data_IF_341652938141
#
_entry.id   IF_341652938141
#
_cell.length_a   1.000
_cell.length_b   1.000
_cell.length_c   1.000
_cell.angle_alpha   90.00
_cell.angle_beta   90.00
_cell.angle_gamma   90.00
#
_symmetry.space_group_name_H-M   'P 1'
#
loop_
_entity.id
_entity.type
_entity.pdbx_description
1 polymer ?
#
# COMPACT_ATOMS: atom_id res chain seq x y z
N UNK A 1 -5.49 -4.28 24.42
CA UNK A 1 -6.19 -3.90 22.86
C UNK A 1 -6.28 -5.43 22.69
N UNK A 2 -7.98 -4.76 21.77
CA UNK A 2 -8.81 -5.67 20.90
C UNK A 2 -8.82 -5.49 19.50
N UNK A 3 -8.49 -6.35 18.49
CA UNK A 3 -8.57 -6.14 16.87
C UNK A 3 -9.67 -7.06 16.48
N UNK A 4 -9.92 -7.14 15.56
CA UNK A 4 -11.00 -7.69 14.39
C UNK A 4 -10.10 -8.46 13.72
N UNK A 5 -10.50 -9.58 13.23
CA UNK A 5 -9.66 -10.40 12.07
C UNK A 5 -9.19 -9.76 11.04
N UNK A 6 -8.07 -9.80 10.30
CA UNK A 6 -8.06 -9.33 9.32
C UNK A 6 -8.24 -10.30 7.73
N UNK A 7 -9.32 -9.82 7.53
CA UNK A 7 -10.48 -10.26 6.18
C UNK A 7 -9.49 -10.82 5.34
N UNK A 8 -8.60 -9.30 4.85
CA UNK A 8 -7.64 -9.51 3.40
C UNK A 8 -6.76 -10.65 3.81
N UNK A 9 -5.89 -10.92 4.61
CA UNK A 9 -5.05 -11.51 5.34
C UNK A 9 -4.98 -12.73 5.51
N UNK A 10 -6.61 -13.30 6.28
CA UNK A 10 -7.39 -14.58 6.08
C UNK A 10 -7.99 -15.22 4.43
N UNK A 11 -8.01 -14.09 3.61
CA UNK A 11 -8.47 -14.61 2.49
C UNK A 11 -7.05 -15.08 1.21
N UNK A 12 -6.09 -14.12 1.70
CA UNK A 12 -4.73 -14.33 0.95
C UNK A 12 -4.26 -15.79 1.94
N UNK A 13 -4.11 -16.22 3.07
CA UNK A 13 -3.53 -17.44 3.80
C UNK A 13 -4.24 -18.74 3.05
N UNK A 14 -5.94 -18.34 2.32
CA UNK A 14 -6.19 -19.77 2.07
C UNK A 14 -6.26 -20.09 0.92
N UNK A 15 -5.59 -18.96 -0.06
CA UNK A 15 -5.35 -19.52 -1.27
C UNK A 15 -4.55 -18.61 -2.12
N UNK A 16 -3.63 -18.16 -1.38
CA UNK A 16 -2.17 -17.35 -2.16
C UNK A 16 -1.59 -18.38 -2.54
N UNK A 17 -1.10 -19.64 -1.96
CA UNK A 17 0.07 -20.68 -1.83
C UNK A 17 -0.88 -21.73 -3.01
N UNK A 18 -1.85 -21.91 -2.70
CA UNK A 18 -2.34 -23.25 -3.29
C UNK A 18 -3.08 -22.98 -4.85
N UNK A 19 -3.34 -21.33 -5.38
CA UNK A 19 -3.50 -20.87 -6.26
C UNK A 19 -2.55 -20.89 -7.56
N UNK A 20 -2.87 -21.19 -8.44
CA UNK A 20 -1.56 -21.00 -9.77
C UNK A 20 -1.50 -19.73 -10.08
N UNK A 21 -2.60 -18.66 -10.03
CA UNK A 21 -2.71 -17.50 -10.35
C UNK A 21 -3.15 -16.72 -9.67
N UNK A 22 -2.36 -15.73 -9.21
CA UNK A 22 -2.81 -14.46 -8.21
C UNK A 22 -2.94 -12.68 -8.92
N UNK A 23 -4.03 -12.99 -9.78
CA UNK A 23 -4.83 -11.80 -10.33
C UNK A 23 -5.33 -10.75 -9.16
N UNK A 24 -4.72 -10.72 -7.59
CA UNK A 24 -5.15 -10.51 -7.00
C UNK A 24 -4.25 -9.52 -6.08
N UNK A 25 -2.91 -10.32 -6.18
CA UNK A 25 -1.78 -9.25 -5.89
C UNK A 25 -1.51 -7.79 -6.08
N UNK A 26 -0.68 -7.06 -4.75
CA UNK A 26 -0.87 -5.45 -4.86
C UNK A 26 0.85 -5.43 -5.19
N UNK A 27 1.51 -5.86 -4.98
CA UNK A 27 2.76 -5.79 -5.45
C UNK A 27 3.56 -5.97 -7.15
N UNK A 28 4.52 -5.20 -7.23
CA UNK A 28 5.07 -5.68 -8.60
C UNK A 28 5.59 -6.88 -8.45
N UNK A 29 6.24 -7.49 -9.63
CA UNK A 29 7.35 -8.85 -9.69
C UNK A 29 8.39 -8.49 -9.05
N UNK A 30 7.98 -9.67 -8.47
CA UNK A 30 9.17 -10.27 -7.32
C UNK A 30 10.84 -10.01 -8.12
N UNK A 31 12.11 -9.78 -7.08
CA UNK A 31 13.24 -10.46 -7.73
C UNK A 31 14.07 -11.34 -6.13
N UNK A 32 14.85 -12.14 -7.11
CA UNK A 32 15.94 -13.00 -6.02
C UNK A 32 16.76 -12.22 -5.39
N UNK A 33 17.71 -12.87 -4.21
CA UNK A 33 18.35 -11.67 -3.79
C UNK A 33 20.07 -11.95 -4.64
N UNK A 34 19.85 -12.68 -5.91
CA UNK A 34 21.14 -12.29 -6.79
C UNK A 34 21.41 -11.33 -7.06
N UNK A 35 19.40 -11.19 -7.81
CA UNK A 35 19.04 -9.53 -9.01
C UNK A 35 18.80 -8.33 -8.08
N UNK A 36 19.15 -8.72 -6.99
CA UNK A 36 19.29 -7.20 -6.57
C UNK A 36 21.04 -7.07 -6.09
N UNK A 37 21.72 -8.21 -5.78
CA UNK A 37 23.09 -7.86 -5.25
C UNK A 37 23.98 -7.67 -6.98
N UNK A 38 23.36 -8.34 -8.25
CA UNK A 38 23.64 -8.04 -9.69
C UNK A 38 23.79 -6.67 -9.70
N UNK A 39 22.97 -5.72 -9.23
CA UNK A 39 22.43 -3.89 -9.40
C UNK A 39 23.68 -3.60 -9.21
N UNK A 40 25.54 -4.05 -7.92
CA UNK A 40 26.00 -2.92 -7.55
C UNK A 40 27.32 -3.96 -7.44
N UNK A 41 28.32 -3.66 -8.26
CA UNK A 41 29.88 -4.35 -8.26
C UNK A 41 30.27 -5.02 -7.04
N UNK A 42 30.70 -6.27 -6.08
CA UNK A 42 31.53 -6.28 -5.05
C UNK A 42 30.60 -6.63 -3.98
N UNK A 43 28.67 -5.95 -4.23
CA UNK A 43 27.77 -6.40 -3.43
C UNK A 43 27.42 -8.40 -2.70
N UNK A 44 27.85 -9.16 -3.56
CA UNK A 44 27.88 -10.42 -3.48
C UNK A 44 28.65 -10.42 -2.19
N UNK A 45 30.06 -10.16 -1.86
CA UNK A 45 31.01 -10.05 -1.18
C UNK A 45 30.74 -9.77 0.12
N UNK A 46 30.05 -8.38 -0.07
CA UNK A 46 29.82 -7.26 1.21
C UNK A 46 28.54 -8.09 1.88
N UNK A 47 27.92 -8.68 1.09
CA UNK A 47 26.49 -9.26 1.75
C UNK A 47 27.15 -10.83 2.05
N UNK A 48 27.61 -11.53 1.93
CA UNK A 48 28.27 -12.79 2.42
C UNK A 48 29.16 -12.26 3.83
N UNK A 49 29.84 -10.99 4.04
CA UNK A 49 30.50 -10.86 5.10
C UNK A 49 29.67 -9.95 6.29
N UNK A 50 28.08 -9.95 6.04
CA UNK A 50 27.33 -8.94 6.81
C UNK A 50 27.62 -9.58 8.16
N UNK A 51 27.66 -9.00 9.04
CA UNK A 51 27.88 -9.20 10.27
C UNK A 51 26.09 -9.25 10.68
N UNK A 52 25.84 -10.58 11.32
CA UNK A 52 24.11 -10.46 11.87
C UNK A 52 23.71 -9.83 13.49
N UNK A 53 24.88 -8.97 13.51
CA UNK A 53 24.30 -8.33 15.37
C UNK A 53 23.12 -7.59 14.77
N UNK A 54 23.08 -7.02 15.54
CA UNK A 54 21.95 -5.62 15.95
C UNK A 54 22.63 -4.31 15.06
N UNK A 55 21.40 -4.00 14.35
CA UNK A 55 21.65 -2.40 13.88
C UNK A 55 21.01 -1.75 14.89
N UNK A 56 20.97 -0.18 14.43
CA UNK A 56 20.70 0.91 15.09
C UNK A 56 19.24 0.92 15.12
N UNK A 57 18.37 1.25 16.15
CA UNK A 57 16.57 1.08 16.48
C UNK A 57 16.35 2.11 15.14
N UNK A 58 16.92 2.90 14.60
CA UNK A 58 16.57 3.83 13.69
C UNK A 58 16.70 3.59 12.33
N UNK A 59 17.39 2.13 12.21
CA UNK A 59 18.19 1.88 10.79
C UNK A 59 19.44 2.09 10.73
N UNK A 60 20.08 1.34 9.82
CA UNK A 60 21.62 1.65 9.31
C UNK A 60 22.25 2.81 8.41
N UNK A 61 22.75 3.91 9.18
CA UNK A 61 23.21 5.08 8.84
C UNK A 61 23.07 4.85 6.74
N UNK A 62 23.46 4.18 6.20
CA UNK A 62 24.00 3.79 4.57
C UNK A 62 22.75 3.64 4.35
N UNK A 63 21.55 3.02 5.07
CA UNK A 63 20.04 2.80 4.84
C UNK A 63 19.34 3.63 4.76
N UNK A 64 19.37 4.78 5.70
CA UNK A 64 18.53 5.52 6.29
C UNK A 64 19.20 7.30 5.40
N UNK A 65 20.92 7.42 4.86
CA UNK A 65 20.98 8.06 3.75
C UNK A 65 20.21 8.07 2.25
N UNK A 66 20.07 6.40 1.87
CA UNK A 66 19.79 6.71 0.53
C UNK A 66 17.83 6.21 0.49
N UNK A 67 17.27 6.19 1.52
CA UNK A 67 16.17 6.72 1.78
C UNK A 67 15.89 8.26 2.17
N UNK A 68 16.35 8.85 2.99
CA UNK A 68 16.43 10.38 2.79
C UNK A 68 16.38 10.61 1.05
N UNK A 69 17.36 10.25 0.25
CA UNK A 69 17.50 10.73 -1.14
C UNK A 69 16.43 10.40 -1.93
N UNK A 70 15.17 9.70 -1.46
CA UNK A 70 14.07 9.83 -2.15
C UNK A 70 13.22 10.63 -2.30
N UNK A 71 13.54 11.62 -0.88
CA UNK A 71 12.70 12.70 -0.56
C UNK A 71 13.43 14.35 -0.97
N UNK A 72 12.30 15.69 -0.69
CA UNK A 72 13.35 16.74 -1.45
C UNK A 72 13.67 17.21 -0.01
N UNK A 73 13.18 16.75 1.35
CA UNK A 73 13.15 18.09 2.49
C UNK A 73 13.89 16.92 3.75
N UNK A 74 14.19 15.51 3.42
CA UNK A 74 14.39 14.84 4.56
C UNK A 74 15.42 14.32 4.44
N UNK A 75 15.93 14.75 5.84
CA UNK A 75 17.68 14.35 6.17
C UNK A 75 17.43 12.79 6.88
N UNK A 76 18.71 11.94 6.44
CA UNK A 76 18.60 10.88 7.60
C UNK A 76 18.48 10.71 8.71
N UNK A 77 18.61 11.50 10.01
CA UNK A 77 18.11 11.84 11.08
C UNK A 77 16.57 11.87 11.14
N UNK A 78 15.71 12.12 10.10
CA UNK A 78 14.46 11.77 10.16
C UNK A 78 13.80 10.98 9.19
N UNK A 79 14.80 9.88 9.29
CA UNK A 79 13.75 8.46 9.09
C UNK A 79 14.19 7.98 9.93
N UNK A 80 12.94 6.62 10.02
CA UNK A 80 12.77 5.65 11.11
C UNK A 80 12.84 4.61 9.89
N UNK A 81 13.72 3.57 10.40
CA UNK A 81 13.81 2.15 9.61
C UNK A 81 12.50 1.01 10.29
N UNK A 82 11.45 0.57 10.04
CA UNK A 82 10.78 -0.30 10.35
C UNK A 82 10.75 -2.14 9.70
N UNK A 83 10.36 -2.82 10.49
CA UNK A 83 10.82 -4.27 10.02
C UNK A 83 9.57 -4.65 8.63
N UNK A 84 8.41 -3.47 8.43
CA UNK A 84 7.56 -3.49 7.22
C UNK A 84 7.06 -2.23 7.43
N UNK A 85 6.04 -1.91 6.32
CA UNK A 85 4.82 -0.73 6.57
C UNK A 85 4.17 -1.12 7.82
N UNK A 86 3.37 -2.61 7.61
CA UNK A 86 2.32 -2.87 9.08
C UNK A 86 2.81 -2.80 10.10
N UNK A 87 4.06 -3.02 10.54
CA UNK A 87 4.90 -2.92 11.82
C UNK A 87 4.70 -1.19 12.04
N UNK A 88 5.17 -0.06 10.57
CA UNK A 88 4.47 1.19 10.95
C UNK A 88 3.51 1.93 11.73
N UNK A 89 2.43 1.13 10.77
CA UNK A 89 0.94 1.51 10.69
C UNK A 89 0.28 1.08 12.47
N UNK A 90 1.11 0.08 13.14
CA UNK A 90 1.18 0.00 14.65
C UNK A 90 1.49 0.63 15.21
N UNK A 91 2.84 0.94 15.13
CA UNK A 91 3.52 1.49 15.58
C UNK A 91 3.36 3.37 16.14
N UNK A 92 2.70 3.51 14.61
CA UNK A 92 2.50 5.03 14.50
C UNK A 92 1.22 5.60 15.54
N UNK A 93 0.26 4.99 15.13
CA UNK A 93 -1.08 4.96 15.92
C UNK A 93 -0.95 4.48 17.69
N UNK A 94 -0.52 3.68 18.14
CA UNK A 94 -0.03 3.12 19.51
C UNK A 94 1.25 4.07 19.77
N UNK A 95 2.08 4.73 19.26
CA UNK A 95 3.01 6.00 20.10
C UNK A 95 1.96 7.06 19.57
N UNK A 96 1.45 7.82 19.52
CA UNK A 96 0.59 8.54 19.11
C UNK A 96 -0.89 9.31 19.70
N UNK A 97 -1.52 7.93 19.32
CA UNK A 97 -3.00 8.27 20.21
C UNK A 97 -3.29 7.40 20.95
N UNK A 98 -4.14 7.91 21.97
CA UNK A 98 -4.61 7.60 22.71
C UNK A 98 -6.39 7.33 23.04
N UNK A 99 -7.21 6.66 24.09
CA UNK A 99 -8.41 6.15 23.91
C UNK A 99 -9.36 8.11 24.26
N UNK A 100 -9.05 8.88 24.66
CA UNK A 100 -9.57 10.29 24.12
C UNK A 100 -9.31 11.15 22.96
N UNK A 101 -8.55 10.61 22.29
CA UNK A 101 -8.40 11.33 20.77
C UNK A 101 -9.28 10.49 19.80
N UNK A 102 -9.26 11.49 18.86
CA UNK A 102 -10.07 11.45 17.38
C UNK A 102 -8.95 10.88 16.33
N UNK A 103 -9.04 10.28 15.70
CA UNK A 103 -8.40 10.02 14.08
C UNK A 103 -9.65 9.59 12.72
N UNK A 104 -9.12 10.24 11.94
CA UNK A 104 -9.56 10.32 10.47
C UNK A 104 -8.75 9.45 9.56
N UNK A 105 -9.63 8.59 8.98
CA UNK A 105 -9.14 7.09 8.27
C UNK A 105 -10.25 7.55 7.04
N UNK A 106 -9.33 7.79 5.57
CA UNK A 106 -9.96 7.20 4.30
C UNK A 106 -9.95 5.94 4.34
N UNK A 107 -11.24 5.84 4.26
CA UNK A 107 -11.89 4.57 3.41
C UNK A 107 -12.95 4.78 1.58
N UNK A 108 -12.51 3.35 1.25
CA UNK A 108 -12.05 2.19 1.93
C UNK A 108 -10.58 2.04 2.20
N UNK A 109 -9.90 1.65 2.40
CA UNK A 109 -8.50 1.12 2.85
C UNK A 109 -7.89 -0.40 2.72
N UNK A 110 -6.79 -0.48 2.93
CA UNK A 110 -6.22 -1.72 3.93
C UNK A 110 -6.86 -1.90 4.97
N UNK A 111 -6.81 -3.19 5.83
CA UNK A 111 -8.20 -3.04 7.08
C UNK A 111 -6.68 -2.80 8.37
N UNK A 112 -5.70 -2.68 8.37
CA UNK A 112 -4.61 -2.28 9.55
C UNK A 112 -4.91 -0.68 9.31
N UNK A 113 -5.09 0.00 8.70
CA UNK A 113 -5.47 1.50 8.45
C UNK A 113 -6.40 1.78 9.55
N UNK A 114 -7.61 1.46 9.17
CA UNK A 114 -8.77 1.63 10.07
C UNK A 114 -8.89 0.43 11.29
N UNK A 115 -8.51 -0.82 11.37
CA UNK A 115 -8.38 -1.47 13.03
C UNK A 115 -7.54 -1.50 13.56
N UNK A 116 -6.33 -0.57 13.31
CA UNK A 116 -5.02 -0.66 14.68
C UNK A 116 -5.60 1.19 14.68
N UNK A 117 -6.21 2.16 13.86
CA UNK A 117 -7.06 2.77 15.04
C UNK A 117 -7.66 2.51 15.86
N UNK A 118 -8.82 1.87 15.77
CA UNK A 118 -9.73 1.47 16.61
C UNK A 118 -9.25 1.17 17.90
N UNK A 119 -8.34 -0.31 17.49
CA UNK A 119 -7.62 -0.71 18.54
C UNK A 119 -6.83 0.17 19.71
N UNK A 120 -6.55 1.35 19.55
CA UNK A 120 -5.88 2.22 20.30
C UNK A 120 -7.33 2.85 21.71
N UNK A 121 -8.31 2.40 21.25
CA UNK A 121 -9.42 3.01 21.85
C UNK A 121 -9.96 4.27 21.28
N UNK A 122 -9.09 5.24 20.65
CA UNK A 122 -9.64 6.11 20.18
C UNK A 122 -10.91 5.89 19.41
N UNK A 123 -11.96 7.34 19.09
CA UNK A 123 -12.68 7.56 18.52
C UNK A 123 -12.30 7.45 17.23
N UNK A 124 -13.16 7.15 16.10
CA UNK A 124 -12.52 6.41 14.55
C UNK A 124 -13.83 7.31 13.67
N UNK A 125 -12.99 8.56 12.87
CA UNK A 125 -14.43 8.20 11.79
C UNK A 125 -14.05 8.25 10.05
N UNK A 126 -14.46 7.78 9.44
CA UNK A 126 -14.43 7.56 8.10
C UNK A 126 -14.38 8.20 7.07
N UNK A 127 -13.00 8.77 6.68
CA UNK A 127 -13.59 10.15 5.41
C UNK A 127 -13.58 9.35 3.91
N UNK A 128 -14.85 8.86 4.03
CA UNK A 128 -15.63 7.62 2.90
C UNK A 128 -15.41 8.30 1.31
N UNK A 129 -14.68 7.32 0.75
CA UNK A 129 -14.75 7.48 -0.80
C UNK A 129 -15.99 6.72 -1.04
N UNK A 130 -16.04 6.64 -2.55
CA UNK A 130 -17.63 6.25 -2.81
C UNK A 130 -17.54 6.01 -4.18
N UNK A 131 -18.14 4.71 -4.58
CA UNK A 131 -18.16 4.19 -6.26
C UNK A 131 -18.88 5.28 -7.00
N UNK A 132 -20.03 5.54 -6.64
CA UNK A 132 -20.78 6.48 -7.74
C UNK A 132 -20.21 7.63 -8.07
N UNK A 133 -19.20 8.06 -6.92
CA UNK A 133 -18.75 9.52 -7.25
C UNK A 133 -17.29 9.10 -8.03
N UNK A 134 -16.87 7.75 -8.35
CA UNK A 134 -15.70 7.85 -9.42
C UNK A 134 -14.15 7.81 -8.11
N UNK A 135 -14.82 7.35 -6.74
CA UNK A 135 -13.91 7.55 -5.49
C UNK A 135 -13.31 8.63 -5.07
N UNK A 136 -14.35 9.72 -5.85
CA UNK A 136 -13.39 11.29 -5.93
C UNK A 136 -13.42 11.64 -4.11
N UNK A 137 -12.40 12.25 -3.61
CA UNK A 137 -12.20 12.97 -2.34
C UNK A 137 -13.68 14.03 -2.42
N UNK A 138 -13.95 14.20 -0.96
CA UNK A 138 -15.28 15.31 -0.80
C UNK A 138 -14.43 15.98 0.72
N UNK A 139 -13.99 17.15 0.23
CA UNK A 139 -12.79 17.90 1.56
C UNK A 139 -13.90 18.53 2.69
N UNK A 140 -15.05 18.90 1.85
CA UNK A 140 -16.13 19.38 2.68
C UNK A 140 -16.84 18.36 4.06
N UNK A 141 -16.99 17.17 3.58
CA UNK A 141 -17.04 15.51 4.48
C UNK A 141 -16.17 15.81 5.04
N UNK A 142 -14.20 15.53 4.76
CA UNK A 142 -13.66 15.98 5.65
C UNK A 142 -13.46 16.85 6.78
N UNK A 143 -13.93 18.09 6.68
CA UNK A 143 -13.65 19.37 6.88
C UNK A 143 -15.08 19.00 8.21
N UNK A 144 -16.03 18.63 7.93
CA UNK A 144 -17.31 17.91 8.98
C UNK A 144 -16.87 17.00 9.93
N UNK A 145 -15.78 16.17 9.86
CA UNK A 145 -15.45 15.46 10.62
C UNK A 145 -14.26 16.04 11.48
N UNK A 146 -13.74 16.43 11.35
CA UNK A 146 -12.52 17.46 12.31
C UNK A 146 -13.52 17.67 13.67
N UNK A 147 -12.58 17.10 14.83
CA UNK A 147 -12.83 17.36 15.82
C UNK A 147 -11.21 18.24 16.67
N UNK A 148 -11.92 18.58 18.03
CA UNK A 148 -10.98 19.16 18.70
C UNK A 148 -9.56 18.19 19.12
N UNK A 149 -10.16 17.47 19.43
CA UNK A 149 -9.64 16.31 19.78
C UNK A 149 -8.53 15.61 18.83
N UNK A 150 -8.77 15.94 17.19
CA UNK A 150 -8.48 15.17 16.71
C UNK A 150 -7.03 14.85 15.83
N UNK A 151 -6.48 13.77 16.20
CA UNK A 151 -4.81 13.53 16.47
C UNK A 151 -4.47 13.51 14.78
N UNK A 152 -4.84 12.29 14.48
CA UNK A 152 -4.09 11.74 13.05
C UNK A 152 -5.36 11.69 11.98
N UNK A 153 -4.89 12.12 10.71
CA UNK A 153 -5.45 11.42 9.81
C UNK A 153 -4.87 10.88 8.82
N UNK A 154 -5.08 9.19 8.62
CA UNK A 154 -4.59 8.69 7.74
C UNK A 154 -4.73 8.89 6.16
N UNK A 155 -4.50 8.79 4.99
CA UNK A 155 -4.70 8.88 3.82
C UNK A 155 -3.90 7.73 3.08
N UNK A 156 -3.87 7.17 1.87
CA UNK A 156 -3.31 6.47 1.10
C UNK A 156 -3.40 6.93 -0.46
N UNK A 157 -1.91 6.99 -1.09
CA UNK A 157 -2.32 7.86 -2.28
C UNK A 157 -0.41 7.32 -2.72
N UNK A 158 -0.28 6.59 -3.82
CA UNK A 158 -1.67 5.93 -4.46
C UNK A 158 -2.50 4.74 -3.79
N UNK A 159 -4.00 4.71 -4.07
CA UNK A 159 -4.70 4.42 -3.30
C UNK A 159 -5.07 3.18 -3.72
N UNK A 160 -5.23 1.75 -2.04
CA UNK A 160 -5.53 0.61 -1.95
C UNK A 160 -6.86 0.48 -1.25
N UNK A 161 -7.76 0.41 -2.15
CA UNK A 161 -8.12 -0.77 -3.35
C UNK A 161 -7.89 -0.12 -4.51
N UNK A 162 -8.07 1.46 -4.95
CA UNK A 162 -8.82 1.74 -6.25
C UNK A 162 -7.28 1.93 -7.42
N UNK A 163 -6.18 1.83 -6.83
CA UNK A 163 -5.54 2.40 -7.79
C UNK A 163 -5.37 3.59 -8.16
N UNK A 164 -5.94 5.00 -7.61
CA UNK A 164 -6.29 6.00 -7.99
C UNK A 164 -5.13 7.08 -7.19
N UNK A 165 -4.83 8.16 -7.90
CA UNK A 165 -3.96 8.94 -7.04
C UNK A 165 -5.12 10.42 -7.17
N UNK A 166 -4.14 10.47 -5.57
CA UNK A 166 -4.82 11.62 -4.68
C UNK A 166 -5.06 12.69 -6.03
N UNK A 167 -5.71 13.66 -5.95
CA UNK A 167 -5.63 14.71 -6.97
C UNK A 167 -4.12 15.68 -6.12
N UNK A 168 -3.43 16.73 -6.32
CA UNK A 168 -2.35 17.25 -5.76
C UNK A 168 -3.22 18.65 -4.96
N UNK A 169 -4.08 18.93 -5.56
CA UNK A 169 -4.88 19.60 -4.49
C UNK A 169 -5.50 19.60 -3.26
N UNK A 170 -6.39 18.38 -3.21
CA UNK A 170 -6.11 17.17 -2.32
C UNK A 170 -5.79 17.32 -1.75
N UNK A 171 -4.64 16.77 -1.36
CA UNK A 171 -3.19 16.69 -0.98
C UNK A 171 -2.75 17.56 -0.20
N UNK A 172 -2.76 18.90 -0.48
CA UNK A 172 -2.27 20.11 -0.25
C UNK A 172 -3.56 21.19 0.68
N UNK A 173 -4.28 20.53 0.29
CA UNK A 173 -5.92 20.72 0.74
C UNK A 173 -5.61 19.93 2.38
N UNK A 174 -5.77 19.11 2.52
CA UNK A 174 -5.36 18.27 3.70
C UNK A 174 -4.91 18.44 4.44
N UNK A 175 -2.93 18.68 4.05
CA UNK A 175 -2.02 19.08 4.62
C UNK A 175 -2.09 20.26 5.15
N UNK A 176 -2.87 21.49 4.47
CA UNK A 176 -2.89 23.07 4.96
C UNK A 176 -4.01 22.51 6.28
N UNK A 177 -5.53 21.94 6.15
CA UNK A 177 -6.21 21.78 7.22
C UNK A 177 -6.24 21.25 8.54
N UNK A 178 -4.83 20.21 8.03
CA UNK A 178 -3.52 19.65 9.49
C UNK A 178 -3.22 20.43 10.00
N UNK A 179 -2.36 21.66 9.34
CA UNK A 179 -1.29 22.30 10.18
C UNK A 179 -2.18 23.43 10.62
N UNK A 180 -3.12 24.21 10.65
CA UNK A 180 -3.91 25.13 11.14
C UNK A 180 -4.52 24.48 12.62
N UNK A 181 -4.74 23.23 12.50
CA UNK A 181 -5.09 22.35 13.80
C UNK A 181 -3.93 21.56 14.48
N UNK A 182 -2.59 21.50 14.07
CA UNK A 182 -1.41 20.93 14.66
C UNK A 182 -2.07 18.91 14.54
N UNK A 183 -2.47 18.83 13.38
CA UNK A 183 -2.75 17.64 13.54
C UNK A 183 -1.22 16.32 12.76
N UNK A 184 -1.44 15.38 13.20
CA UNK A 184 -0.59 14.47 12.63
C UNK A 184 -0.56 13.83 11.11
N UNK A 185 -0.93 13.68 9.91
CA UNK A 185 -1.13 13.48 8.74
C UNK A 185 -0.33 12.12 8.64
N UNK A 186 -1.00 10.63 8.48
CA UNK A 186 -0.27 9.65 8.46
C UNK A 186 -0.55 9.55 6.83
N UNK A 187 0.54 9.48 5.75
CA UNK A 187 0.33 9.17 4.84
C UNK A 187 1.21 7.95 3.93
N UNK A 188 0.34 6.87 3.74
CA UNK A 188 0.46 5.98 3.19
C UNK A 188 1.15 5.89 2.19
N UNK A 189 2.26 6.16 1.26
CA UNK A 189 3.00 5.79 0.27
C UNK A 189 3.80 4.76 0.02
N UNK A 190 3.22 3.75 0.16
CA UNK A 190 3.73 2.56 -0.41
C UNK A 190 4.04 2.38 -1.74
N UNK A 191 3.13 3.02 -2.73
CA UNK A 191 2.75 2.91 -4.02
C UNK A 191 3.73 4.58 -4.61
N UNK A 192 3.92 5.11 -3.80
CA UNK A 192 4.74 6.26 -4.49
C UNK A 192 6.20 5.79 -5.92
N UNK A 193 6.23 6.52 -6.67
CA UNK A 193 6.59 6.11 -7.38
C UNK A 193 5.91 4.89 -8.90
N UNK A 194 5.14 4.74 -8.43
CA UNK A 194 4.70 3.83 -9.53
C UNK A 194 2.98 4.12 -10.44
N UNK A 195 3.23 5.74 -10.61
CA UNK A 195 2.17 6.46 -11.11
C UNK A 195 2.54 6.09 -12.50
N UNK A 196 1.90 6.01 -13.16
CA UNK A 196 1.48 5.55 -14.83
C UNK A 196 2.24 6.69 -15.32
N UNK A 197 1.78 7.91 -15.07
CA UNK A 197 2.71 8.86 -16.11
C UNK A 197 3.75 9.56 -14.88
N UNK A 198 4.94 9.43 -14.96
CA UNK A 198 5.86 10.25 -14.28
C UNK A 198 5.33 11.59 -13.70
N UNK A 199 4.42 12.22 -14.70
CA UNK A 199 4.27 13.78 -14.28
C UNK A 199 3.23 13.96 -13.35
N UNK A 200 2.60 13.13 -13.01
CA UNK A 200 1.60 12.74 -12.09
C UNK A 200 2.23 12.86 -10.72
N UNK A 201 3.31 12.39 -10.26
CA UNK A 201 4.06 12.26 -9.11
C UNK A 201 3.80 13.45 -7.91
N UNK A 202 3.15 13.04 -7.32
CA UNK A 202 3.14 14.10 -5.82
C UNK A 202 4.25 14.17 -5.40
N UNK A 203 4.80 15.53 -4.71
CA UNK A 203 5.67 15.67 -3.63
C UNK A 203 5.12 14.38 -2.48
N UNK A 204 6.37 14.11 -1.68
CA UNK A 204 5.39 13.27 -0.32
C UNK A 204 5.43 14.35 0.33
N UNK A 205 4.44 13.37 1.04
CA UNK A 205 3.67 14.65 2.15
C UNK A 205 4.70 15.45 3.50
N UNK A 206 5.47 14.76 4.11
CA UNK A 206 6.51 15.06 4.89
C UNK A 206 7.25 15.84 4.06
N UNK A 207 7.56 16.23 2.67
CA UNK A 207 8.16 17.84 2.08
C UNK A 207 7.63 18.70 2.24
N UNK A 208 6.12 18.35 2.31
CA UNK A 208 5.03 19.35 2.15
C UNK A 208 5.05 19.97 3.88
N UNK A 209 4.82 19.17 4.23
CA UNK A 209 3.81 19.27 6.27
C UNK A 209 5.09 19.08 7.08
N UNK A 210 5.52 19.12 8.00
CA UNK A 210 6.50 19.13 9.16
C UNK A 210 5.78 18.20 9.83
N UNK A 211 4.59 18.28 10.05
CA UNK A 211 3.90 16.97 10.67
C UNK A 211 3.16 16.33 9.98
N UNK A 212 3.77 15.91 8.70
CA UNK A 212 2.76 14.51 7.82
C UNK A 212 4.36 13.53 8.15
N UNK A 213 4.01 12.36 8.48
CA UNK A 213 4.36 11.32 8.28
C UNK A 213 4.50 10.40 6.90
N UNK A 214 5.57 10.55 5.82
CA UNK A 214 5.26 9.37 4.74
C UNK A 214 5.53 7.95 5.55
N UNK A 215 5.44 7.13 4.65
CA UNK A 215 5.13 5.58 5.43
C UNK A 215 5.66 5.01 3.84
N UNK A 216 6.70 4.45 3.95
CA UNK A 216 7.45 4.19 2.77
C UNK A 216 7.39 2.26 2.65
N UNK A 217 7.67 2.02 1.57
CA UNK A 217 8.25 0.17 1.77
C UNK A 217 8.94 -0.25 0.78
N UNK A 218 9.98 -1.58 1.00
CA UNK A 218 10.74 -1.86 0.04
C UNK A 218 9.41 -3.00 -0.95
N UNK A 219 8.12 -3.67 -0.13
CA UNK A 219 7.02 -4.83 -0.57
C UNK A 219 6.51 -4.38 -1.54
N UNK A 220 6.52 -3.15 -2.33
CA UNK A 220 4.83 -2.70 -3.32
C UNK A 220 5.72 -2.54 -4.73
N UNK A 221 6.29 -1.17 -4.73
CA UNK A 221 6.51 -0.73 -5.58
C UNK A 221 8.09 -1.53 -6.49
N UNK A 222 8.88 -1.90 -5.54
CA UNK A 222 10.52 -2.54 -5.45
C UNK A 222 9.77 -4.01 -5.91
N UNK A 223 9.38 -5.18 -5.65
CA UNK A 223 8.83 -6.31 -5.47
C UNK A 223 9.61 -6.76 -4.41
N UNK A 224 10.12 -6.19 -3.70
CA UNK A 224 10.82 -7.07 -2.69
C UNK A 224 10.13 -7.32 -1.19
N UNK A 225 9.10 -7.29 -1.24
CA UNK A 225 7.83 -7.92 -0.13
C UNK A 225 8.49 -8.97 0.91
N UNK A 226 9.01 -9.74 0.15
CA UNK A 226 10.30 -10.81 1.17
C UNK A 226 11.56 -10.06 2.40
N UNK A 227 12.30 -9.02 2.00
CA UNK A 227 12.97 -8.08 2.67
C UNK A 227 12.14 -7.49 4.02
N UNK A 228 11.17 -7.90 3.84
CA UNK A 228 10.12 -7.00 5.33
C UNK A 228 10.52 -6.09 6.04
N UNK A 229 10.82 -4.55 5.43
CA UNK A 229 11.43 -3.46 5.50
C UNK A 229 10.50 -2.25 4.93
N UNK A 230 10.12 -1.30 6.04
CA UNK A 230 9.39 -0.29 5.53
C UNK A 230 10.32 0.76 6.23
N UNK A 231 9.73 2.19 6.35
CA UNK A 231 10.62 3.37 6.69
C UNK A 231 9.15 4.38 6.97
N UNK A 232 9.64 5.33 8.36
CA UNK A 232 8.99 6.85 8.15
C UNK A 232 9.72 7.45 7.58
N UNK A 233 9.52 9.18 7.11
CA UNK A 233 10.04 9.89 6.76
C UNK A 233 9.16 10.83 7.50
N UNK A 234 10.04 11.54 8.66
CA UNK A 234 8.78 12.66 8.85
C UNK A 234 9.95 14.37 9.50
N UNK A 235 9.91 15.11 9.55
CA UNK A 235 10.79 16.49 10.02
C UNK A 235 9.82 16.70 11.22
N UNK A 236 8.95 16.60 12.13
CA UNK A 236 8.64 16.24 13.85
C UNK A 236 9.54 15.41 13.91
N UNK A 237 10.75 16.24 14.63
CA UNK A 237 11.45 14.83 15.67
C UNK A 237 10.50 14.27 16.70
N UNK A 238 9.88 14.69 16.99
CA UNK A 238 8.95 14.20 18.39
C UNK A 238 8.16 13.32 18.05
N UNK A 239 7.51 12.91 16.79
CA UNK A 239 6.65 12.11 16.20
C UNK A 239 7.88 11.09 16.62
N UNK A 240 9.07 11.48 15.79
CA UNK A 240 10.06 10.22 15.12
C UNK A 240 10.31 9.29 16.47
N UNK A 241 10.34 10.20 17.42
CA UNK A 241 11.31 9.82 18.52
C UNK A 241 10.07 8.62 19.76
N UNK A 242 8.59 9.44 19.76
CA UNK A 242 8.28 8.81 20.33
C UNK A 242 7.57 7.67 19.28
N UNK A 243 7.74 7.20 17.90
CA UNK A 243 7.88 5.94 17.00
C UNK A 243 8.74 5.01 17.41
N UNK A 244 9.68 6.02 17.48
CA UNK A 244 10.85 5.22 17.75
C UNK A 244 11.56 4.55 19.08
N UNK A 245 10.19 4.77 20.15
CA UNK A 245 10.51 4.45 21.74
C UNK A 245 9.33 3.24 21.85
N UNK A 246 8.20 3.44 20.22
CA UNK A 246 7.37 1.95 20.55
C UNK A 246 8.10 1.24 19.76
N UNK A 247 8.90 1.56 18.70
CA UNK A 247 9.66 0.27 18.37
C UNK A 247 10.59 -0.47 18.96
N UNK A 248 11.09 0.02 20.10
CA UNK A 248 11.47 -1.01 21.21
C UNK A 248 10.95 -2.12 21.75
N UNK A 249 9.79 -1.88 21.77
CA UNK A 249 8.77 -2.75 22.28
C UNK A 249 8.43 -4.43 21.44
N UNK A 250 8.41 -3.93 19.86
CA UNK A 250 8.20 -4.47 18.76
C UNK A 250 9.31 -5.39 18.09
N UNK A 251 10.25 -4.87 17.51
CA UNK A 251 11.17 -5.32 16.66
C UNK A 251 12.94 -4.70 17.28
N UNK A 252 12.65 -3.70 17.81
CA UNK A 252 14.04 -3.29 18.51
C UNK A 252 14.70 -2.52 17.14
N UNK A 253 15.23 -3.37 16.74
CA UNK A 253 15.59 -3.25 15.06
C UNK A 253 15.11 -4.38 14.30
N UNK A 254 15.52 -3.71 13.21
CA UNK A 254 15.33 -4.45 11.87
C UNK A 254 16.71 -5.78 10.91
N UNK A 255 16.18 -6.15 10.36
CA UNK A 255 17.21 -7.63 9.73
C UNK A 255 18.39 -6.42 9.18
N UNK A 256 19.75 -6.89 9.71
CA UNK A 256 20.49 -6.20 8.91
C UNK A 256 21.06 -6.76 7.85
N UNK A 257 20.54 -7.87 7.29
CA UNK A 257 20.65 -8.46 6.20
C UNK A 257 19.59 -7.79 5.04
N UNK A 258 18.78 -7.82 5.40
CA UNK A 258 17.18 -6.69 5.10
C UNK A 258 17.71 -5.12 4.88
N UNK A 259 18.36 -4.57 5.65
CA UNK A 259 18.61 -2.93 5.79
C UNK A 259 19.75 -3.24 4.67
N UNK A 260 20.95 -4.22 4.45
CA UNK A 260 21.84 -3.90 3.25
C UNK A 260 21.01 -4.25 1.76
N UNK A 261 20.06 -5.60 1.75
CA UNK A 261 19.64 -5.26 0.36
C UNK A 261 18.67 -4.51 -0.09
N UNK A 262 18.15 -4.00 1.26
CA UNK A 262 17.46 -2.54 0.49
C UNK A 262 18.33 -1.32 0.26
N UNK A 263 19.10 -1.01 1.21
CA UNK A 263 20.30 -0.31 0.70
C UNK A 263 20.69 -0.25 -0.88
N UNK A 264 21.26 -1.62 -1.64
CA UNK A 264 21.38 -1.55 -2.42
C UNK A 264 20.60 -0.98 -3.49
N UNK A 265 19.10 -2.02 -3.08
CA UNK A 265 18.68 -1.62 -4.16
C UNK A 265 17.81 -0.64 -4.06
N UNK A 266 17.67 0.62 -3.22
CA UNK A 266 17.49 2.03 -3.71
C UNK A 266 18.26 2.72 -3.88
N UNK A 267 19.60 2.64 -4.09
CA UNK A 267 20.66 3.54 -4.81
C UNK A 267 20.53 2.81 -6.21
N UNK A 268 19.94 2.16 -6.74
CA UNK A 268 19.74 1.58 -7.81
C UNK A 268 17.47 1.52 -8.02
N UNK A 269 17.07 2.49 -7.38
CA UNK A 269 15.27 2.35 -7.44
C UNK A 269 15.06 2.96 -8.85
N UNK A 270 15.75 4.11 -9.47
CA UNK A 270 15.16 3.57 -10.85
C UNK A 270 15.48 2.55 -12.29
N UNK A 271 16.11 1.76 -12.01
CA UNK A 271 16.49 0.35 -12.85
C UNK A 271 15.11 -0.21 -12.51
N UNK A 272 14.96 -0.53 -11.09
CA UNK A 272 13.92 -1.41 -10.34
C UNK A 272 12.68 -0.68 -10.81
N UNK A 273 12.31 0.51 -10.78
CA UNK A 273 10.70 1.21 -10.98
C UNK A 273 10.69 1.08 -12.55
N UNK A 274 11.91 1.50 -13.44
CA UNK A 274 11.32 1.82 -14.66
C UNK A 274 10.68 0.25 -14.74
N UNK A 275 11.43 -1.25 -14.85
CA UNK A 275 11.09 -2.06 -14.74
C UNK A 275 9.81 -2.25 -14.39
N UNK A 276 9.62 -2.46 -13.38
CA UNK A 276 8.21 -2.68 -12.99
C UNK A 276 6.70 -2.01 -13.30
N UNK A 277 7.66 -0.71 -13.93
CA UNK A 277 6.37 0.21 -14.74
C UNK A 277 6.50 -0.12 -16.09
N UNK A 278 7.13 -0.86 -16.57
CA UNK A 278 7.16 -1.51 -17.99
C UNK A 278 6.31 -2.85 -18.18
N UNK A 279 6.45 -3.38 -16.50
CA UNK A 279 5.58 -4.75 -16.60
C UNK A 279 3.95 -4.15 -16.50
N UNK A 280 3.65 -2.88 -15.20
CA UNK A 280 2.36 -2.60 -15.13
C UNK A 280 1.31 -1.96 -16.29
N UNK A 281 2.42 -1.46 -16.98
CA UNK A 281 1.96 -0.46 -18.17
C UNK A 281 1.50 -1.69 -19.51
N UNK A 282 2.23 -2.27 -19.43
CA UNK A 282 1.75 -3.27 -20.43
C UNK A 282 0.50 -4.38 -20.14
N UNK A 283 0.73 -4.77 -18.76
CA UNK A 283 -0.72 -5.79 -18.25
C UNK A 283 -1.73 -4.46 -17.50
N UNK A 284 -1.96 -3.11 -17.24
CA UNK A 284 -2.93 -2.37 -18.00
C UNK A 284 -3.59 -2.21 -18.82
N UNK A 285 -2.86 -2.41 -19.68
CA UNK A 285 -2.93 -2.07 -21.43
C UNK A 285 -4.17 -3.58 -21.82
N UNK A 286 -3.56 -4.65 -21.47
CA UNK A 286 -4.40 -5.82 -21.65
C UNK A 286 -5.69 -5.92 -20.40
N UNK A 287 -5.92 -5.27 -19.66
CA UNK A 287 -7.29 -4.81 -18.57
C UNK A 287 -8.15 -4.32 -18.96
N UNK A 288 -7.18 -2.90 -19.53
CA UNK A 288 -8.46 -2.11 -20.60
C UNK A 288 -9.33 -2.90 -22.17
N UNK A 289 -8.55 -3.87 -22.89
CA UNK A 289 -9.32 -4.36 -23.86
C UNK A 289 -10.01 -5.56 -22.87
N UNK A 290 -9.73 -6.66 -21.70
CA UNK A 290 -10.50 -7.09 -21.40
C UNK A 290 -11.67 -6.40 -20.54
N UNK A 291 -11.80 -5.42 -19.68
CA UNK A 291 -12.94 -4.85 -19.03
C UNK A 291 -14.05 -4.07 -19.98
N UNK A 292 -13.15 -4.03 -21.16
CA UNK A 292 -13.96 -3.20 -22.63
C UNK A 292 -15.05 -4.38 -23.32
N UNK A 293 -14.10 -5.42 -23.38
CA UNK A 293 -14.72 -7.24 -23.96
C UNK A 293 -16.31 -7.67 -23.07
N UNK A 294 -15.89 -7.34 -21.79
CA UNK A 294 -16.49 -8.05 -20.35
C UNK A 294 -17.52 -6.50 -19.91
N UNK A 295 -17.74 -5.39 -20.56
CA UNK A 295 -18.35 -4.37 -19.72
C UNK A 295 -19.80 -5.06 -19.99
N UNK A 296 -20.21 -5.40 -20.16
CA UNK A 296 -21.53 -6.05 -19.64
C UNK A 296 -21.64 -6.90 -17.89
N UNK A 297 -20.55 -7.38 -18.16
CA UNK A 297 -20.24 -7.66 -16.17
C UNK A 297 -19.24 -7.11 -15.35
N UNK A 298 -18.71 -5.50 -15.50
CA UNK A 298 -17.63 -5.14 -14.78
C UNK A 298 -17.78 -3.42 -14.95
N UNK A 299 -18.11 -2.78 -13.93
CA UNK A 299 -17.20 -1.20 -14.45
C UNK A 299 -16.36 -1.07 -13.92
N UNK A 300 -15.81 -0.46 -14.59
CA UNK A 300 -13.95 -0.31 -14.50
C UNK A 300 -13.58 1.15 -14.27
N UNK A 301 -13.38 1.42 -13.41
CA UNK A 301 -12.51 3.38 -12.93
C UNK A 301 -10.79 2.37 -13.17
N UNK A 302 -11.25 3.45 -14.42
CA UNK A 302 -8.75 3.04 -14.70
C UNK A 302 -8.32 3.62 -13.80
N UNK A 303 -7.33 2.71 -13.01
CA UNK A 303 -6.32 3.27 -12.29
C UNK A 303 -5.33 4.31 -12.75
N UNK A 304 -4.69 4.75 -12.35
CA UNK A 304 -3.61 6.15 -12.82
C UNK A 304 -2.44 6.02 -12.24
N UNK A 305 -2.35 5.00 -11.28
CA UNK A 305 -1.32 4.82 -10.49
C UNK A 305 -1.45 3.34 -9.42
N UNK A 306 0.03 2.81 -8.76
CA UNK A 306 -0.52 1.65 -8.50
C UNK A 306 -0.31 0.16 -9.06
N UNK A 307 -0.05 -0.69 -8.91
CA UNK A 307 -0.23 -2.13 -9.38
C UNK A 307 -1.63 -2.73 -9.49
N UNK A 308 -2.88 -2.30 -8.69
CA UNK A 308 -3.66 -2.90 -8.47
C UNK A 308 -5.44 -1.67 -8.92
N UNK A 309 -6.10 -2.31 -9.21
CA UNK A 309 -7.41 -1.56 -9.56
C UNK A 309 -8.97 -2.39 -8.96
N UNK A 310 -10.20 -1.50 -8.49
CA UNK A 310 -10.88 -1.94 -8.36
C UNK A 310 -12.36 -2.01 -9.08
N UNK A 311 -12.74 -2.79 -9.73
CA UNK A 311 -13.68 -2.91 -10.54
C UNK A 311 -15.03 -3.67 -9.92
N UNK A 312 -16.05 -2.81 -10.26
CA UNK A 312 -17.54 -3.32 -9.99
C UNK A 312 -18.35 -4.48 -10.88
N UNK A 313 -18.07 -5.50 -10.03
CA UNK A 313 -18.96 -6.87 -10.92
C UNK A 313 -20.23 -6.61 -10.77
N UNK A 314 -20.63 -6.85 -12.19
CA UNK A 314 -22.09 -7.03 -12.27
C UNK A 314 -22.73 -8.13 -12.65
N UNK A 315 -23.20 -9.25 -11.75
CA UNK A 315 -23.66 -10.37 -12.51
C UNK A 315 -24.56 -10.21 -12.98
N UNK A 316 -24.89 -11.02 -14.37
CA UNK A 316 -25.94 -11.20 -15.39
C UNK A 316 -26.54 -11.94 -14.51
N UNK A 317 -28.29 -11.79 -14.60
CA UNK A 317 -29.54 -11.83 -13.77
C UNK A 317 -29.59 -13.42 -13.44
N UNK A 318 -28.79 -13.89 -14.59
CA UNK A 318 -28.78 -15.85 -14.44
C UNK A 318 -27.89 -15.87 -13.52
N UNK A 319 -26.58 -15.76 -13.14
CA UNK A 319 -25.79 -15.47 -11.98
C UNK A 319 -26.14 -15.21 -10.15
N UNK A 320 -27.13 -14.31 -10.20
CA UNK A 320 -27.88 -13.14 -8.91
C UNK A 320 -27.67 -14.30 -7.81
N UNK A 321 -27.40 -15.56 -7.77
CA UNK A 321 -27.61 -16.51 -6.55
C UNK A 321 -26.01 -16.27 -5.78
N UNK A 322 -24.85 -16.03 -6.26
CA UNK A 322 -23.63 -15.61 -5.68
C UNK A 322 -23.21 -14.20 -5.22
N UNK A 323 -22.87 -14.08 -3.65
CA UNK A 323 -22.50 -13.41 -3.36
C UNK A 323 -20.50 -12.93 -4.59
N UNK A 324 -20.37 -11.86 -4.38
CA UNK A 324 -18.77 -11.47 -4.74
C UNK A 324 -17.64 -12.29 -4.14
N UNK A 325 -18.08 -12.56 -2.97
CA UNK A 325 -17.03 -13.93 -2.36
C UNK A 325 -17.05 -14.97 -2.80
N UNK A 326 -18.29 -15.59 -2.92
CA UNK A 326 -18.45 -16.82 -3.70
C UNK A 326 -18.21 -17.28 -5.11
N UNK A 327 -18.44 -16.17 -5.93
CA UNK A 327 -17.47 -15.88 -6.93
C UNK A 327 -16.72 -15.89 -7.45
N UNK A 328 -15.78 -15.26 -6.20
CA UNK A 328 -14.49 -15.11 -6.12
C UNK A 328 -13.55 -16.68 -5.91
N UNK A 329 -14.30 -17.32 -4.74
CA UNK A 329 -13.87 -19.01 -4.24
C UNK A 329 -14.18 -19.74 -5.55
N UNK A 330 -15.59 -19.23 -6.37
CA UNK A 330 -15.42 -20.56 -7.17
C UNK A 330 -14.64 -20.19 -8.84
N UNK A 331 -14.30 -18.86 -8.64
CA UNK A 331 -12.91 -18.97 -10.09
C UNK A 331 -11.66 -19.59 -9.37
N UNK A 332 -11.16 -19.17 -8.19
CA UNK A 332 -10.21 -19.50 -7.54
C UNK A 332 -10.38 -21.41 -7.87
N UNK A 333 -11.21 -21.75 -7.32
CA UNK A 333 -11.41 -23.10 -7.29
C UNK A 333 -11.31 -24.64 -8.72
N UNK A 334 -12.23 -23.31 -9.84
CA UNK A 334 -12.32 -23.97 -11.23
C UNK A 334 -11.22 -23.46 -12.16
N UNK A 335 -10.66 -22.36 -11.87
CA UNK A 335 -9.80 -22.18 -12.63
C UNK A 335 -7.87 -21.89 -11.76
N UNK A 336 -8.21 -21.76 -10.89
CA UNK A 336 -6.53 -21.75 -10.07
C UNK A 336 -6.68 -19.69 -10.35
N UNK A 337 -7.36 -19.26 -10.68
CA UNK A 337 -7.00 -18.36 -10.68
C UNK A 337 -7.45 -17.17 -9.35
N UNK A 338 -6.93 -16.64 -8.37
CA UNK A 338 -7.15 -15.82 -7.14
C UNK A 338 -7.56 -14.22 -7.51
N UNK A 339 -8.88 -14.14 -7.73
CA UNK A 339 -9.28 -12.53 -7.07
C UNK A 339 -9.60 -11.88 -5.76
N UNK A 340 -9.62 -11.19 -5.69
CA UNK A 340 -9.51 -10.43 -3.98
C UNK A 340 -11.12 -10.24 -4.26
N UNK A 341 -12.20 -10.33 -3.30
CA UNK A 341 -13.82 -10.02 -3.21
C UNK A 341 -13.26 -8.41 -2.77
N UNK A 342 -14.28 -7.77 -3.05
CA UNK A 342 -14.30 -6.27 -2.33
C UNK A 342 -15.13 -6.43 -1.05
N UNK A 343 -15.61 -7.18 -0.76
CA UNK A 343 -16.32 -7.58 1.36
C UNK A 343 -15.24 -7.39 1.87
N UNK A 344 -14.09 -7.63 1.69
CA UNK A 344 -12.82 -7.31 2.38
C UNK A 344 -12.66 -5.53 2.85
N UNK A 345 -12.97 -4.83 1.93
CA UNK A 345 -12.74 -3.28 1.70
C UNK A 345 -14.35 -3.03 2.08
N UNK A 346 -15.29 -3.27 2.62
CA UNK A 346 -16.85 -3.77 3.26
C UNK A 346 -17.19 -2.52 1.40
N UNK A 347 -16.88 -3.31 0.69
CA UNK A 347 -17.86 -2.85 -0.83
C UNK A 347 -17.88 -4.15 -1.75
N UNK A 348 -18.68 -4.96 -1.13
CA UNK A 348 -19.06 -5.96 -1.42
C UNK A 348 -19.83 -6.42 -2.91
N UNK A 349 -19.50 -5.71 -3.63
CA UNK A 349 -20.21 -5.47 -5.15
C UNK A 349 -18.41 -5.37 -6.16
N UNK A 350 -17.67 -5.36 -5.44
CA UNK A 350 -16.49 -4.99 -6.18
C UNK A 350 -15.32 -6.01 -6.08
N UNK A 351 -14.30 -5.92 -7.06
CA UNK A 351 -13.58 -6.70 -7.13
C UNK A 351 -11.88 -6.16 -7.04
N UNK A 352 -10.70 -6.69 -6.56
CA UNK A 352 -9.35 -6.28 -6.69
C UNK A 352 -8.77 -7.28 -7.67
N UNK A 353 -8.56 -6.46 -8.60
CA UNK A 353 -7.33 -7.01 -9.48
C UNK A 353 -6.26 -6.51 -9.33
N UNK A 354 -4.96 -7.31 -9.29
CA UNK A 354 -3.81 -7.04 -9.60
C UNK A 354 -2.97 -7.37 -10.70
N UNK A 355 -2.49 -6.55 -10.98
CA UNK A 355 -1.19 -6.24 -12.77
C UNK A 355 0.02 -5.92 -12.54
N UNK A 356 0.63 -5.97 -11.58
CA UNK A 356 2.03 -6.01 -10.97
C UNK A 356 2.66 -6.84 -11.20
N UNK A 357 2.28 -8.27 -11.83
CA UNK A 357 2.88 -9.82 -12.08
C UNK A 357 3.22 -10.20 -13.60
N UNK A 358 4.18 -10.53 -14.07
CA UNK A 358 4.40 -10.99 -15.35
C UNK A 358 3.89 -11.70 -15.91
N UNK A 359 2.88 -12.89 -14.73
CA UNK A 359 2.31 -13.37 -15.49
C UNK A 359 1.18 -13.35 -15.33
N UNK A 360 0.42 -12.03 -15.34
CA UNK A 360 -1.06 -11.79 -15.45
C UNK A 360 -1.91 -11.97 -16.48
N UNK A 361 -0.72 -11.93 -17.59
CA UNK A 361 -1.42 -11.89 -19.11
C UNK A 361 -2.32 -13.23 -18.96
N UNK A 362 -1.52 -14.43 -18.53
CA UNK A 362 -2.05 -15.81 -18.38
C UNK A 362 -3.10 -16.10 -17.83
N UNK A 363 -3.13 -15.14 -16.29
CA UNK A 363 -3.95 -15.50 -14.98
C UNK A 363 -4.93 -14.67 -15.80
N UNK A 364 -5.63 -13.78 -16.38
CA UNK A 364 -6.13 -12.63 -17.29
C UNK A 364 -6.68 -13.96 -17.88
N UNK A 365 -6.14 -14.65 -18.99
CA UNK A 365 -6.77 -15.62 -19.93
C UNK A 365 -7.82 -16.66 -19.25
N UNK A 366 -7.21 -17.35 -18.28
CA UNK A 366 -7.45 -18.77 -17.46
C UNK A 366 -8.91 -17.53 -16.80
N UNK A 367 -9.01 -16.60 -16.66
CA UNK A 367 -9.83 -15.99 -15.87
C UNK A 367 -11.19 -15.89 -17.07
N UNK A 368 -11.10 -15.30 -18.04
CA UNK A 368 -11.56 -15.12 -19.45
C UNK A 368 -12.27 -16.46 -20.29
N UNK A 369 -11.44 -17.33 -20.24
CA UNK A 369 -11.98 -18.73 -20.09
C UNK A 369 -13.06 -19.03 -19.18
N UNK A 370 -12.77 -19.02 -18.35
CA UNK A 370 -13.54 -19.24 -16.94
C UNK A 370 -15.08 -18.34 -16.99
N UNK A 371 -15.31 -17.05 -17.45
CA UNK A 371 -16.30 -16.41 -17.41
C UNK A 371 -17.11 -16.65 -19.13
N UNK A 372 -16.21 -17.19 -20.19
CA UNK A 372 -17.13 -18.02 -20.99
C UNK A 372 -17.18 -19.10 -20.94
N UNK A 373 -17.49 -20.45 -19.66
CA UNK A 373 -18.28 -21.51 -19.58
C UNK A 373 -19.16 -21.25 -18.82
N UNK A 374 -19.07 -19.84 -18.00
CA UNK A 374 -19.79 -20.00 -16.82
C UNK A 374 -20.96 -18.66 -16.82
N UNK A 375 -20.82 -18.17 -17.66
CA UNK A 375 -21.73 -16.76 -17.96
C UNK A 375 -22.94 -17.07 -18.65
#
# INVERSE_FOLDING_TARGET
MRIEPFRIEHYFAQHEFSAKYLLASSDAESRTIRDVLDLEPGSHDKFLQQWCGYTEVSGAPELREVIAATYTRISPDQVLVLSCAEEGILVLYHALVGPEDHVIVETPCYESGLQLARSTGAKVSEWRRRPQDNWAHDLDALEKLLQPNTKVIYVNTPHNPTGLLMPRKILEAVLRLAAQREITVFCDEVYRGMEHNAADRLPAACDLYERAVSMGSMSKIYGLAGLRLGWFACRDAKILLRCADFKLYTTISSSASSEFLSAVALRHRDVLLKRNLEIVRKNLALLDVFFKKRGELFDWVRPNASTIGFARFKPARNVQKFSVQEFCDDVVSKSGVMLLPGSVYDEPQHIRFGYGRKNMPEALEHFDAYLERNA
#
